data_IF_151873590932
#
_entry.id   IF_151873590932
#
_cell.length_a   1.000
_cell.length_b   1.000
_cell.length_c   1.000
_cell.angle_alpha   90.00
_cell.angle_beta   90.00
_cell.angle_gamma   90.00
#
_symmetry.space_group_name_H-M   'P 1'
#
loop_
_entity.id
_entity.type
_entity.pdbx_description
1 polymer ?
#
# COMPACT_ATOMS: atom_id res chain seq x y z
N UNK A 1 -30.28 -7.47 22.11
CA UNK A 1 -29.27 -7.36 21.82
C UNK A 1 -28.46 -7.24 23.16
N UNK A 2 -27.12 -7.52 23.77
CA UNK A 2 -26.75 -7.41 24.83
C UNK A 2 -25.69 -6.00 25.40
N UNK A 3 -25.96 -5.30 26.10
CA UNK A 3 -25.21 -4.27 26.29
C UNK A 3 -23.61 -3.98 25.82
N UNK A 4 -22.91 -4.99 26.03
CA UNK A 4 -21.73 -5.09 25.72
C UNK A 4 -21.46 -5.61 24.33
N UNK A 5 -22.38 -5.90 23.79
CA UNK A 5 -22.48 -5.59 22.47
C UNK A 5 -22.16 -4.39 21.47
N UNK A 6 -23.37 -3.67 22.17
CA UNK A 6 -23.73 -2.11 22.49
C UNK A 6 -22.40 -1.44 21.99
N UNK A 7 -21.64 -1.58 23.33
CA UNK A 7 -20.58 -0.61 23.82
C UNK A 7 -19.01 -1.13 22.73
N UNK A 8 -19.01 -2.76 22.24
CA UNK A 8 -17.92 -2.98 21.39
C UNK A 8 -18.42 -2.16 19.91
N UNK A 9 -19.62 -2.56 19.27
CA UNK A 9 -19.85 -1.32 18.37
C UNK A 9 -20.02 0.04 18.54
N UNK A 10 -20.29 0.69 19.48
CA UNK A 10 -20.14 1.85 19.69
C UNK A 10 -18.40 2.16 19.68
N UNK A 11 -17.51 1.70 19.93
CA UNK A 11 -15.93 1.37 20.47
C UNK A 11 -15.70 1.52 18.65
N UNK A 12 -16.39 0.28 18.07
CA UNK A 12 -15.67 -0.26 16.51
C UNK A 12 -15.85 1.01 15.80
N UNK A 13 -16.89 1.87 15.66
CA UNK A 13 -17.67 2.99 14.83
C UNK A 13 -16.61 3.96 15.57
N UNK A 14 -16.47 4.31 16.63
CA UNK A 14 -15.40 5.71 16.96
C UNK A 14 -14.19 5.63 16.50
N UNK A 15 -13.17 4.46 16.73
CA UNK A 15 -12.08 4.46 16.01
C UNK A 15 -12.47 4.13 14.12
N UNK A 16 -13.30 3.41 13.73
CA UNK A 16 -13.22 3.91 11.87
C UNK A 16 -13.60 5.36 11.96
N UNK A 17 -14.38 6.47 12.61
CA UNK A 17 -13.97 7.87 12.68
C UNK A 17 -12.92 8.29 12.64
N UNK A 18 -12.18 8.03 13.83
CA UNK A 18 -10.66 8.57 14.03
C UNK A 18 -10.11 8.42 12.88
N UNK A 19 -9.68 7.26 12.75
CA UNK A 19 -9.10 6.70 11.35
C UNK A 19 -9.21 7.27 9.92
N UNK A 20 -10.82 7.42 9.88
CA UNK A 20 -11.11 8.55 8.51
C UNK A 20 -10.41 9.93 9.00
N UNK A 21 -11.42 10.47 9.63
CA UNK A 21 -10.41 11.75 9.87
C UNK A 21 -8.87 12.00 9.65
N UNK A 22 -8.10 11.08 10.47
CA UNK A 22 -6.94 10.81 10.59
C UNK A 22 -6.07 11.18 9.34
N UNK A 23 -6.66 10.03 8.54
CA UNK A 23 -5.99 9.81 6.99
C UNK A 23 -6.46 11.15 6.37
N UNK A 24 -7.54 11.45 6.29
CA UNK A 24 -7.77 12.85 5.65
C UNK A 24 -6.48 14.02 5.66
N UNK A 25 -6.79 13.93 6.92
CA UNK A 25 -5.32 15.03 7.70
C UNK A 25 -4.14 14.72 7.13
N UNK A 26 -3.87 13.53 7.21
CA UNK A 26 -2.53 13.52 7.12
C UNK A 26 -2.32 13.43 4.93
N UNK A 27 -2.94 12.87 4.21
CA UNK A 27 -3.48 12.99 3.03
C UNK A 27 -3.21 14.65 2.75
N UNK A 28 -4.07 15.45 3.40
CA UNK A 28 -3.81 17.08 3.26
C UNK A 28 -2.85 17.57 3.22
N UNK A 29 -2.13 16.90 5.20
CA UNK A 29 -1.54 18.39 5.41
C UNK A 29 -0.38 17.41 5.89
N UNK A 30 0.28 16.09 5.50
CA UNK A 30 1.14 15.57 5.95
C UNK A 30 0.77 15.11 7.94
N UNK A 31 1.91 14.08 8.12
CA UNK A 31 1.72 13.99 9.49
C UNK A 31 2.00 14.83 10.09
N UNK A 32 3.27 15.77 9.98
CA UNK A 32 4.13 16.46 11.06
C UNK A 32 2.82 17.66 11.21
N UNK A 33 2.24 18.26 10.45
CA UNK A 33 1.18 19.33 10.32
C UNK A 33 -0.37 18.67 10.80
N UNK A 34 -0.44 17.43 10.65
CA UNK A 34 -1.67 16.86 11.54
C UNK A 34 -1.18 16.71 13.38
N UNK A 35 -2.12 17.64 13.72
CA UNK A 35 -2.30 17.80 15.26
C UNK A 35 -3.62 16.83 16.04
N UNK A 36 -3.24 15.83 16.62
CA UNK A 36 -4.39 14.95 17.19
C UNK A 36 -5.44 15.96 17.68
N UNK A 37 -5.35 17.11 18.48
CA UNK A 37 -6.44 17.72 18.60
C UNK A 37 -7.26 18.37 17.85
N UNK A 38 -7.12 18.72 16.34
CA UNK A 38 -7.96 18.49 15.34
C UNK A 38 -8.23 17.39 14.63
N UNK A 39 -7.63 16.30 15.00
CA UNK A 39 -8.45 15.08 14.46
C UNK A 39 -9.66 14.93 15.61
N UNK A 40 -9.13 14.55 16.92
CA UNK A 40 -10.42 14.71 17.80
C UNK A 40 -11.83 15.45 17.90
N UNK A 41 -11.48 16.79 17.64
CA UNK A 41 -11.73 17.80 17.53
C UNK A 41 -12.99 17.62 16.02
N UNK A 42 -12.42 17.09 15.43
CA UNK A 42 -13.16 16.92 13.75
C UNK A 42 -14.06 15.68 13.73
N UNK A 43 -13.59 14.83 14.48
CA UNK A 43 -14.08 13.49 14.73
C UNK A 43 -14.99 13.54 15.90
N UNK A 44 -15.42 14.99 16.75
CA UNK A 44 -16.28 15.44 17.73
C UNK A 44 -16.06 13.77 18.67
N UNK A 45 -14.89 13.66 18.90
CA UNK A 45 -14.27 12.51 20.43
C UNK A 45 -13.50 13.34 21.03
N UNK A 46 -13.48 12.57 22.61
CA UNK A 46 -12.78 12.98 23.55
C UNK A 46 -11.23 12.71 23.05
N UNK A 47 -10.30 13.56 23.29
CA UNK A 47 -8.55 12.78 23.92
C UNK A 47 -8.47 11.44 24.10
N UNK A 48 -9.45 11.02 25.10
CA UNK A 48 -9.09 9.89 26.27
C UNK A 48 -9.49 8.78 25.08
N UNK A 49 -10.51 9.00 24.75
CA UNK A 49 -10.90 8.12 22.99
C UNK A 49 -10.04 7.76 21.99
N UNK A 50 -9.67 9.19 21.76
CA UNK A 50 -8.42 8.35 20.68
C UNK A 50 -7.24 7.90 21.86
N UNK A 51 -6.87 8.05 22.39
CA UNK A 51 -5.61 6.93 23.18
C UNK A 51 -6.24 6.47 23.51
N UNK A 52 -6.93 5.84 23.55
CA UNK A 52 -7.72 4.24 24.34
C UNK A 52 -7.73 3.72 22.85
N UNK A 53 -7.47 3.73 21.58
CA UNK A 53 -7.83 2.98 20.27
C UNK A 53 -6.82 3.02 19.96
N UNK A 54 -5.81 4.26 19.45
CA UNK A 54 -4.43 4.52 19.14
C UNK A 54 -3.37 5.07 20.36
N UNK A 55 -2.63 4.13 20.82
CA UNK A 55 -1.34 4.77 21.73
C UNK A 55 -0.81 6.02 21.80
N UNK A 56 -0.49 6.31 20.30
CA UNK A 56 0.16 7.66 20.01
C UNK A 56 -0.30 8.18 18.60
N UNK A 57 0.39 9.37 17.84
CA UNK A 57 0.20 9.95 16.79
C UNK A 57 1.03 8.41 16.08
N UNK A 58 1.57 7.92 15.85
CA UNK A 58 2.20 7.21 15.04
C UNK A 58 1.71 5.90 14.92
N UNK A 59 0.93 5.57 15.92
CA UNK A 59 0.09 4.26 15.80
C UNK A 59 -1.32 4.38 14.69
N UNK A 60 -1.29 5.67 15.16
CA UNK A 60 -2.46 6.47 14.51
C UNK A 60 -2.25 6.44 13.30
N UNK A 61 -1.09 7.05 12.70
CA UNK A 61 -1.13 6.78 11.37
C UNK A 61 -0.27 5.76 10.50
N UNK A 62 0.20 4.62 11.52
CA UNK A 62 0.16 3.15 10.76
C UNK A 62 -1.18 2.75 10.42
N UNK A 63 -2.01 3.31 11.46
CA UNK A 63 -3.26 2.62 11.05
C UNK A 63 -3.96 2.95 9.69
N UNK A 64 -3.62 4.16 9.69
CA UNK A 64 -4.30 4.95 8.02
C UNK A 64 -3.63 4.32 6.97
N UNK A 65 -1.75 4.03 6.73
CA UNK A 65 -1.43 3.55 6.02
C UNK A 65 -1.29 2.13 5.99
N UNK A 66 -1.66 1.10 6.64
CA UNK A 66 -2.12 0.04 6.58
C UNK A 66 -3.51 -0.16 5.54
N UNK A 67 -4.65 0.70 6.27
CA UNK A 67 -5.89 1.04 5.09
C UNK A 67 -5.28 1.29 3.82
N UNK A 68 -4.72 2.25 3.40
CA UNK A 68 -4.35 2.25 2.13
C UNK A 68 -4.09 1.61 1.41
N UNK A 69 -2.72 0.48 1.99
CA UNK A 69 -2.11 -0.08 1.56
C UNK A 69 -3.31 -1.48 1.27
N UNK A 70 -4.42 -2.23 2.09
CA UNK A 70 -4.80 -3.12 1.68
C UNK A 70 -6.13 -2.76 0.50
N UNK A 71 -6.54 -1.32 1.12
CA UNK A 71 -7.68 -0.89 -0.27
C UNK A 71 -6.77 -0.76 -1.77
N UNK A 72 -5.40 -0.42 -1.25
CA UNK A 72 -4.71 -0.32 -3.34
C UNK A 72 -4.80 -1.70 -3.43
N UNK A 73 -3.85 -2.90 -2.27
CA UNK A 73 -4.25 -4.05 -2.53
C UNK A 73 -5.15 -4.91 -3.42
N UNK A 74 -6.66 -4.29 -2.93
CA UNK A 74 -8.33 -5.07 -3.13
C UNK A 74 -8.21 -4.40 -4.51
N UNK A 75 -7.87 -3.32 -4.80
CA UNK A 75 -8.27 -2.61 -6.44
C UNK A 75 -6.90 -3.39 -7.27
N UNK A 76 -6.04 -3.42 -6.83
CA UNK A 76 -5.33 -4.35 -8.07
C UNK A 76 -5.96 -5.37 -7.86
N UNK A 77 -6.10 -6.57 -6.80
CA UNK A 77 -7.23 -7.56 -6.87
C UNK A 77 -8.38 -7.60 -8.30
N UNK A 78 -9.18 -6.87 -7.50
CA UNK A 78 -10.12 -6.39 -8.10
C UNK A 78 -10.03 -6.59 -9.90
N UNK A 79 -8.72 -5.50 -10.54
CA UNK A 79 -8.43 -5.04 -11.77
C UNK A 79 -7.98 -6.23 -12.38
N UNK A 80 -7.17 -6.99 -11.61
CA UNK A 80 -6.78 -7.95 -12.36
C UNK A 80 -7.73 -9.32 -12.50
N UNK A 81 -8.37 -9.85 -11.60
CA UNK A 81 -9.51 -10.09 -11.93
C UNK A 81 -10.37 -9.85 -13.01
N UNK A 82 -10.75 -8.77 -13.35
CA UNK A 82 -11.71 -8.35 -14.29
C UNK A 82 -10.72 -7.99 -15.19
N UNK A 83 -9.37 -8.16 -15.75
CA UNK A 83 -8.92 -8.33 -17.22
C UNK A 83 -9.17 -9.89 -18.04
N UNK A 84 -9.24 -11.02 -17.05
CA UNK A 84 -9.44 -12.06 -17.31
C UNK A 84 -8.32 -12.66 -18.03
N UNK A 85 -7.20 -11.88 -17.49
CA UNK A 85 -5.55 -12.72 -17.96
C UNK A 85 -5.34 -14.07 -17.44
N UNK A 86 -4.90 -14.80 -18.40
CA UNK A 86 -4.32 -15.89 -17.64
C UNK A 86 -3.15 -16.03 -18.11
N UNK A 87 -1.98 -15.51 -18.92
CA UNK A 87 -1.09 -15.91 -18.64
C UNK A 87 -0.01 -14.64 -17.36
N UNK A 88 0.36 -15.57 -16.29
CA UNK A 88 0.95 -15.26 -15.38
C UNK A 88 2.20 -14.06 -15.73
N UNK A 89 2.83 -14.13 -16.71
CA UNK A 89 3.33 -12.48 -16.77
C UNK A 89 2.63 -11.66 -17.40
N UNK A 90 1.98 -11.41 -17.71
CA UNK A 90 0.88 -10.36 -18.27
C UNK A 90 0.16 -10.30 -17.12
N UNK A 91 -0.04 -10.91 -16.23
CA UNK A 91 -0.72 -10.50 -14.77
C UNK A 91 0.26 -9.92 -13.79
N UNK A 92 1.58 -10.84 -13.97
CA UNK A 92 2.45 -9.43 -13.67
C UNK A 92 2.89 -8.05 -13.93
N UNK A 93 2.68 -8.15 -15.06
CA UNK A 93 2.95 -6.83 -15.58
C UNK A 93 1.72 -5.70 -15.52
N UNK A 94 0.27 -6.04 -15.51
CA UNK A 94 -1.11 -6.07 -15.23
C UNK A 94 -0.76 -5.27 -13.63
N UNK A 95 -0.36 -6.22 -12.53
CA UNK A 95 -0.39 -5.43 -11.34
C UNK A 95 0.77 -4.24 -11.25
N UNK A 96 1.67 -4.79 -11.77
CA UNK A 96 2.75 -3.45 -11.87
C UNK A 96 2.14 -2.03 -12.57
N UNK A 97 1.67 -2.30 -13.78
CA UNK A 97 0.99 -0.71 -13.95
C UNK A 97 -0.25 -0.21 -13.29
N UNK A 98 -0.85 -1.07 -12.60
CA UNK A 98 -2.06 -0.95 -11.24
C UNK A 98 -0.87 -0.18 -10.25
N UNK A 99 -0.30 -0.39 -9.98
CA UNK A 99 0.59 0.17 -8.64
C UNK A 99 0.99 1.58 -9.07
N UNK A 100 2.06 1.32 -10.15
CA UNK A 100 2.36 2.62 -10.84
C UNK A 100 1.47 3.51 -11.04
N UNK A 101 0.49 3.49 -11.65
CA UNK A 101 -0.91 4.28 -11.71
C UNK A 101 -1.39 5.14 -10.64
N UNK A 102 -1.88 3.87 -9.73
CA UNK A 102 -2.15 3.92 -8.23
C UNK A 102 -0.97 5.47 -7.19
N UNK A 103 0.19 5.17 -7.58
CA UNK A 103 1.15 6.16 -6.95
C UNK A 103 1.00 7.60 -7.66
N UNK A 104 0.16 8.08 -8.28
CA UNK A 104 -0.19 9.15 -8.99
C UNK A 104 -1.26 9.70 -8.10
N UNK A 105 -1.89 9.06 -7.31
CA UNK A 105 -2.72 9.86 -6.30
C UNK A 105 -1.89 10.50 -5.35
N UNK A 106 -2.29 11.96 -5.02
CA UNK A 106 -1.51 12.41 -4.12
C UNK A 106 -1.47 12.01 -2.73
N UNK A 107 -3.06 11.06 -2.22
CA UNK A 107 -2.92 10.51 -0.83
C UNK A 107 -1.78 9.48 -0.53
N UNK A 108 -1.93 8.92 -1.73
CA UNK A 108 -0.92 7.44 -1.51
C UNK A 108 0.08 8.20 -1.73
N UNK A 109 0.93 8.82 -2.44
CA UNK A 109 2.04 9.44 -2.40
C UNK A 109 2.42 10.49 -1.36
N UNK A 110 1.52 11.24 -0.33
CA UNK A 110 1.75 11.84 0.71
C UNK A 110 2.14 10.53 1.99
N UNK A 111 0.96 9.58 2.18
CA UNK A 111 1.31 8.88 3.46
C UNK A 111 1.64 7.73 3.30
N UNK A 112 2.01 7.26 1.52
CA UNK A 112 2.67 5.82 1.31
C UNK A 112 4.01 6.24 1.26
N UNK A 113 4.19 6.60 0.32
CA UNK A 113 5.59 7.42 -0.06
C UNK A 113 6.71 8.39 0.74
N UNK A 114 6.24 9.00 1.07
CA UNK A 114 6.78 10.23 1.62
C UNK A 114 6.54 9.83 3.05
N UNK A 115 5.59 10.32 3.74
CA UNK A 115 5.35 10.34 5.31
C UNK A 115 5.75 8.72 6.06
N UNK A 116 4.98 7.44 5.42
CA UNK A 116 5.09 6.22 6.23
C UNK A 116 7.13 5.80 6.28
N UNK A 117 7.78 5.88 5.65
CA UNK A 117 9.05 5.52 5.71
C UNK A 117 9.72 6.96 6.87
N UNK A 118 9.58 7.80 6.52
CA UNK A 118 9.96 9.03 7.73
C UNK A 118 9.40 8.62 8.93
N UNK A 119 8.44 8.62 9.25
CA UNK A 119 7.63 7.88 10.40
C UNK A 119 7.81 7.08 11.11
N UNK A 120 7.93 5.64 10.32
CA UNK A 120 7.73 4.77 11.32
C UNK A 120 8.70 3.87 10.68
N UNK A 121 10.00 4.44 10.11
CA UNK A 121 10.78 3.68 10.26
C UNK A 121 10.84 2.56 8.63
N UNK A 122 12.32 2.45 8.07
CA UNK A 122 12.69 1.23 7.00
C UNK A 122 11.67 -0.02 7.31
N UNK A 123 12.48 -0.25 8.67
CA UNK A 123 11.50 -1.82 8.92
C UNK A 123 10.15 -2.03 8.95
N UNK A 124 9.61 -0.98 9.67
CA UNK A 124 8.09 -1.05 9.86
C UNK A 124 7.26 -0.83 8.72
N UNK A 125 7.75 0.28 7.73
CA UNK A 125 7.10 0.60 6.69
C UNK A 125 7.47 -0.66 5.58
N UNK A 126 8.45 -1.38 5.39
CA UNK A 126 8.77 -2.87 4.42
C UNK A 126 7.73 -3.80 4.81
N UNK A 127 7.53 -4.06 6.47
CA UNK A 127 6.97 -4.87 7.40
C UNK A 127 5.02 -4.83 6.68
N UNK A 128 4.73 -3.19 6.97
CA UNK A 128 3.25 -3.09 6.47
C UNK A 128 3.17 -3.73 5.11
N UNK A 129 3.70 -3.14 4.14
CA UNK A 129 3.49 -3.01 2.71
C UNK A 129 3.67 -3.98 2.18
N UNK A 130 4.61 -5.25 2.80
CA UNK A 130 4.65 -6.49 1.93
C UNK A 130 3.72 -7.76 2.74
N UNK A 131 2.83 -7.16 3.72
CA UNK A 131 1.66 -7.86 4.13
C UNK A 131 0.80 -8.04 2.81
N UNK A 132 0.41 -6.87 2.44
CA UNK A 132 -0.36 -6.68 1.69
C UNK A 132 -0.06 -7.01 0.33
N UNK A 133 1.18 -6.92 -0.02
CA UNK A 133 2.03 -7.45 -1.25
C UNK A 133 2.29 -8.43 -1.83
N UNK A 134 3.54 -9.09 -0.82
CA UNK A 134 4.20 -10.32 -1.04
C UNK A 134 3.16 -11.48 -1.35
N UNK A 135 2.27 -11.68 -0.21
CA UNK A 135 1.19 -12.87 -0.50
C UNK A 135 0.77 -13.34 -2.15
N UNK A 136 0.68 -12.10 -3.15
CA UNK A 136 0.06 -12.02 -4.57
C UNK A 136 1.43 -11.95 -5.03
N UNK A 137 2.28 -11.61 -5.32
CA UNK A 137 3.64 -11.57 -5.72
C UNK A 137 3.63 -12.92 -5.75
N UNK A 138 4.08 -13.69 -4.75
CA UNK A 138 4.48 -15.14 -4.37
C UNK A 138 3.78 -16.18 -4.87
N UNK A 139 2.04 -15.77 -5.12
CA UNK A 139 1.19 -16.95 -5.61
C UNK A 139 1.39 -16.68 -7.28
N UNK A 140 1.49 -15.48 -8.45
CA UNK A 140 2.13 -14.83 -9.39
C UNK A 140 3.36 -15.44 -10.23
N UNK A 141 4.24 -15.88 -9.52
CA UNK A 141 5.59 -16.63 -9.42
C UNK A 141 5.25 -18.04 -9.37
N UNK A 142 4.65 -18.42 -8.58
CA UNK A 142 4.11 -19.87 -8.20
C UNK A 142 3.41 -20.15 -9.45
N UNK A 143 2.41 -19.96 -10.05
CA UNK A 143 1.67 -19.49 -10.85
C UNK A 143 2.43 -19.88 -11.83
N UNK A 144 3.25 -18.97 -12.69
CA UNK A 144 4.12 -18.69 -13.71
C UNK A 144 5.21 -19.82 -13.93
N UNK A 145 6.19 -20.34 -12.50
CA UNK A 145 6.50 -21.33 -12.59
C UNK A 145 6.04 -22.87 -13.02
N UNK A 146 5.12 -22.99 -12.47
CA UNK A 146 4.11 -24.41 -12.19
C UNK A 146 3.24 -24.50 -13.93
N UNK A 147 3.60 -23.05 -14.46
CA UNK A 147 2.73 -23.56 -16.01
C UNK A 147 4.26 -23.02 -17.13
N UNK A 148 5.35 -22.89 -16.19
CA UNK A 148 6.60 -23.38 -17.48
C UNK A 148 6.82 -21.67 -18.23
N UNK A 149 5.98 -20.79 -17.80
CA UNK A 149 6.33 -20.10 -18.25
C UNK A 149 8.04 -18.94 -17.60
N UNK A 150 7.99 -19.34 -16.45
CA UNK A 150 9.41 -19.08 -16.09
C UNK A 150 10.52 -20.26 -15.52
N UNK A 151 11.27 -20.44 -15.38
CA UNK A 151 12.40 -21.50 -14.99
C UNK A 151 12.12 -21.66 -13.51
N UNK A 152 12.24 -23.11 -12.83
CA UNK A 152 12.06 -23.38 -11.02
C UNK A 152 13.53 -21.84 -10.82
N UNK A 153 13.22 -20.83 -9.86
CA UNK A 153 13.81 -20.58 -8.76
C UNK A 153 13.48 -20.18 -7.74
N UNK A 154 14.35 -19.31 -6.64
CA UNK A 154 13.81 -19.34 -5.45
C UNK A 154 12.75 -18.17 -5.18
N UNK A 155 11.25 -18.10 -5.31
CA UNK A 155 10.11 -17.57 -5.60
C UNK A 155 10.06 -16.48 -4.12
N UNK A 156 10.43 -16.64 -2.84
CA UNK A 156 10.37 -15.82 -1.47
C UNK A 156 11.69 -14.95 -2.32
N UNK A 157 13.33 -14.88 -2.50
CA UNK A 157 13.94 -14.00 -2.88
C UNK A 157 13.51 -13.33 -4.07
N UNK A 158 12.57 -13.68 -4.96
CA UNK A 158 12.55 -13.15 -6.28
C UNK A 158 11.32 -11.93 -5.64
N UNK A 159 10.05 -12.83 -5.32
CA UNK A 159 9.23 -12.03 -4.51
C UNK A 159 9.67 -10.46 -4.08
N UNK A 160 10.45 -10.78 -3.30
CA UNK A 160 11.36 -9.46 -2.37
C UNK A 160 11.80 -8.66 -3.28
N UNK A 161 12.77 -8.97 -4.11
CA UNK A 161 14.01 -8.26 -5.21
C UNK A 161 12.55 -7.61 -6.34
N UNK A 162 11.72 -8.48 -6.40
CA UNK A 162 10.76 -7.38 -7.30
C UNK A 162 9.94 -6.43 -6.43
N UNK A 163 9.61 -6.66 -5.60
CA UNK A 163 8.87 -5.70 -4.56
C UNK A 163 9.55 -4.91 -4.45
N UNK A 164 11.59 -5.27 -3.76
CA UNK A 164 12.37 -3.84 -4.01
C UNK A 164 12.26 -3.08 -5.28
N UNK A 165 12.63 -3.58 -6.55
CA UNK A 165 12.19 -2.79 -7.43
C UNK A 165 11.29 -1.53 -7.75
N UNK A 166 9.86 -2.39 -7.61
CA UNK A 166 8.38 -2.16 -7.79
C UNK A 166 8.84 -0.31 -6.59
N UNK A 167 9.37 -0.91 -5.29
CA UNK A 167 9.42 0.62 -4.87
C UNK A 167 10.11 1.54 -5.14
N UNK A 168 11.62 1.10 -5.37
CA UNK A 168 12.43 2.18 -6.08
C UNK A 168 12.17 3.14 -7.08
N UNK A 169 11.59 1.87 -8.40
CA UNK A 169 10.46 2.73 -9.13
C UNK A 169 9.41 3.54 -8.83
N UNK A 170 8.92 3.40 -7.92
CA UNK A 170 7.77 3.82 -7.34
C UNK A 170 8.30 5.73 -6.88
N UNK A 171 9.64 5.31 -6.16
CA UNK A 171 10.30 6.82 -5.36
C UNK A 171 10.68 7.44 -6.61
N UNK A 172 10.88 6.72 -7.62
CA UNK A 172 11.99 7.69 -8.38
C UNK A 172 10.86 8.25 -9.10
N UNK A 173 9.34 7.67 -9.38
CA UNK A 173 8.47 8.45 -9.92
C UNK A 173 8.18 9.75 -9.10
N UNK A 174 7.67 9.23 -7.92
CA UNK A 174 7.41 10.43 -6.88
C UNK A 174 8.27 11.51 -6.32
N UNK A 175 8.93 11.64 -6.90
CA UNK A 175 10.33 12.09 -7.11
C UNK A 175 10.63 13.20 -8.42
N UNK A 176 10.06 12.54 -9.36
CA UNK A 176 10.50 13.20 -10.58
C UNK A 176 9.82 14.75 -10.53
N UNK A 177 10.26 15.86 -11.76
CA UNK A 177 10.03 17.03 -11.68
C UNK A 177 8.59 16.58 -12.82
N UNK A 178 8.68 15.84 -13.95
CA UNK A 178 7.66 14.98 -14.77
C UNK A 178 7.80 13.83 -14.37
N UNK A 179 6.34 13.36 -13.34
CA UNK A 179 6.04 12.14 -13.29
C UNK A 179 5.46 11.29 -14.32
N UNK A 180 4.71 12.01 -15.50
CA UNK A 180 4.47 10.94 -16.72
C UNK A 180 5.21 10.52 -17.09
N UNK A 181 6.65 11.54 -18.05
CA UNK A 181 7.70 10.76 -17.96
C UNK A 181 8.54 9.84 -17.31
N UNK A 182 8.74 10.30 -16.36
CA UNK A 182 9.45 9.63 -15.17
C UNK A 182 8.50 7.95 -14.91
N UNK A 183 7.16 8.15 -14.91
CA UNK A 183 6.20 6.75 -14.57
C UNK A 183 6.23 6.07 -15.93
N UNK A 184 6.13 6.36 -17.56
CA UNK A 184 6.23 5.73 -18.39
C UNK A 184 7.93 5.03 -18.23
N UNK A 185 9.22 5.72 -18.00
CA UNK A 185 10.51 5.49 -18.03
C UNK A 185 10.38 3.93 -16.97
N UNK A 186 9.94 4.13 -16.09
CA UNK A 186 10.14 3.66 -15.03
C UNK A 186 9.07 1.71 -15.13
N UNK A 187 7.71 2.03 -15.58
CA UNK A 187 7.06 1.30 -16.11
C UNK A 187 7.98 0.18 -17.39
N UNK A 188 8.73 1.21 -17.95
CA UNK A 188 9.59 -0.01 -19.56
C UNK A 188 10.52 -0.61 -18.75
N UNK A 189 11.05 0.05 -17.18
CA UNK A 189 12.29 -1.04 -16.86
C UNK A 189 11.36 -2.14 -16.31
N UNK A 190 10.71 -1.93 -15.73
CA UNK A 190 9.43 -2.72 -14.72
C UNK A 190 9.50 -4.24 -15.59
N UNK A 191 9.01 -3.74 -16.68
CA UNK A 191 8.38 -4.67 -17.99
C UNK A 191 9.06 -5.39 -18.64
N UNK A 192 10.68 -4.74 -18.99
CA UNK A 192 11.51 -5.54 -18.81
C UNK A 192 12.13 -6.83 -17.99
N UNK A 193 12.00 -6.08 -16.34
CA UNK A 193 12.51 -7.08 -15.27
C UNK A 193 11.53 -8.11 -15.28
N UNK A 194 10.29 -8.07 -15.85
CA UNK A 194 9.07 -9.37 -15.32
C UNK A 194 9.21 -9.88 -16.65
N UNK A 195 9.54 -9.94 -17.83
CA UNK A 195 10.11 -9.95 -18.76
C UNK A 195 11.28 -11.17 -18.84
N UNK A 196 12.53 -10.78 -18.13
CA UNK A 196 13.76 -11.64 -17.71
C UNK A 196 13.69 -12.50 -17.09
N UNK A 197 12.41 -12.76 -16.01
CA UNK A 197 12.20 -13.72 -15.50
C UNK A 197 11.77 -15.04 -16.42
N UNK A 198 11.28 -14.76 -17.45
CA UNK A 198 11.08 -15.84 -18.43
C UNK A 198 12.46 -16.51 -19.10
N UNK A 199 13.02 -16.00 -18.78
CA UNK A 199 14.81 -16.55 -19.68
C UNK A 199 14.61 -15.68 -21.08
N UNK A 200 16.19 -15.47 -21.00
CA UNK A 200 16.56 -14.86 -22.35
C UNK A 200 16.44 -16.18 -23.50
#
# INVERSE_FOLDING_TARGET
MSVKSRQAENSAATRTALLKIARRFFAERGYADSATEDIVRRARVTRGALYHHFPDKTELFAAAFEQVEGEVAARMGEAIASANETDPIEVMRLGARFWLDACADPEIQRIVLVDAPAVLGWTRWTEIGNRYNTGLVRDMLTSAIQSGRIPPQPVEATALTMLGAMREATLYVALAQDHDQARREAGSVIDRLIGALGGL
#
